data_IF_733470899077
#
_entry.id   IF_733470899077
#
_cell.length_a   1.000
_cell.length_b   1.000
_cell.length_c   1.000
_cell.angle_alpha   90.00
_cell.angle_beta   90.00
_cell.angle_gamma   90.00
#
_symmetry.space_group_name_H-M   'P 1'
#
loop_
_entity.id
_entity.type
_entity.pdbx_description
1 polymer ?
#
# COMPACT_ATOMS: atom_id res chain seq x y z
N UNK A 1 12.33 -2.53 23.36
CA UNK A 1 11.23 -2.42 23.57
C UNK A 1 10.75 -4.26 23.80
N UNK A 2 10.48 -4.97 22.64
CA UNK A 2 9.70 -6.37 22.37
C UNK A 2 10.54 -7.53 23.25
N UNK A 3 11.89 -6.77 23.24
CA UNK A 3 12.61 -7.51 23.83
C UNK A 3 12.93 -7.61 25.88
N UNK A 4 12.88 -6.77 26.06
CA UNK A 4 13.24 -5.98 27.38
C UNK A 4 11.46 -6.83 27.99
N UNK A 5 10.26 -6.39 27.74
CA UNK A 5 9.10 -6.65 27.74
C UNK A 5 8.08 -8.16 27.41
N UNK A 6 9.58 -8.78 26.60
CA UNK A 6 8.48 -9.82 26.32
C UNK A 6 7.63 -10.06 25.45
N UNK A 7 7.24 -8.91 24.66
CA UNK A 7 6.12 -8.58 24.03
C UNK A 7 5.94 -10.14 23.18
N UNK A 8 5.30 -10.38 23.02
CA UNK A 8 4.61 -11.49 21.94
C UNK A 8 5.19 -11.43 20.79
N UNK A 9 4.49 -10.60 19.88
CA UNK A 9 4.59 -9.74 18.61
C UNK A 9 4.47 -7.97 18.29
N UNK A 10 5.22 -7.76 17.52
CA UNK A 10 5.12 -6.57 16.75
C UNK A 10 5.11 -6.80 15.52
N UNK A 11 3.95 -6.03 15.17
CA UNK A 11 3.25 -5.65 13.93
C UNK A 11 3.64 -4.26 13.66
N UNK A 12 4.35 -3.93 12.16
CA UNK A 12 3.98 -2.63 11.69
C UNK A 12 3.85 -2.16 10.52
N UNK A 13 3.62 -1.20 9.87
CA UNK A 13 3.69 -0.83 8.92
C UNK A 13 4.85 -0.37 7.85
N UNK A 14 5.34 -0.76 7.23
CA UNK A 14 6.83 -0.70 6.33
C UNK A 14 5.41 0.29 5.04
N UNK A 15 6.20 0.05 3.85
CA UNK A 15 5.35 0.66 2.82
C UNK A 15 5.75 0.30 1.61
N UNK A 16 4.99 0.10 0.25
CA UNK A 16 5.77 -0.34 -0.71
C UNK A 16 6.76 0.44 -1.27
N UNK A 17 6.79 1.62 -0.88
CA UNK A 17 8.14 2.58 -1.25
C UNK A 17 9.58 1.95 -1.05
N UNK A 18 9.15 1.07 -0.20
CA UNK A 18 10.67 0.38 -0.13
C UNK A 18 11.06 -0.76 -1.23
N UNK A 19 10.69 -0.53 -2.17
CA UNK A 19 11.09 -1.12 -3.53
C UNK A 19 11.77 -0.40 -4.30
N UNK A 20 11.98 1.10 -3.79
CA UNK A 20 12.95 1.98 -4.45
C UNK A 20 12.69 2.57 -6.01
N UNK A 21 12.53 1.52 -7.04
CA UNK A 21 12.08 1.57 -8.44
C UNK A 21 10.71 2.14 -8.92
N UNK A 22 10.75 2.05 -9.91
CA UNK A 22 9.57 1.80 -10.76
C UNK A 22 9.29 0.55 -10.85
N UNK A 23 7.82 0.37 -11.48
CA UNK A 23 7.45 -0.77 -12.03
C UNK A 23 8.33 -0.98 -13.20
N UNK A 24 8.90 -0.34 -14.04
CA UNK A 24 9.80 -0.88 -15.38
C UNK A 24 11.12 -1.36 -14.71
N UNK A 25 11.49 -1.32 -14.02
CA UNK A 25 12.84 -2.17 -13.07
C UNK A 25 12.36 -3.38 -12.74
N UNK A 26 11.53 -3.26 -12.41
CA UNK A 26 10.57 -5.26 -12.29
C UNK A 26 9.92 -5.95 -13.31
N UNK A 27 9.57 -5.16 -14.10
CA UNK A 27 8.79 -5.42 -15.43
C UNK A 27 7.69 -5.66 -15.22
N UNK A 28 6.99 -6.50 -16.25
CA UNK A 28 5.64 -6.05 -16.47
C UNK A 28 4.65 -7.69 -15.67
N UNK A 29 5.17 -7.85 -14.31
CA UNK A 29 4.59 -8.94 -13.54
C UNK A 29 4.34 -8.24 -11.99
N UNK A 30 3.57 -8.41 -11.27
CA UNK A 30 3.51 -8.47 -9.86
C UNK A 30 4.86 -8.17 -9.00
N UNK A 31 4.99 -7.18 -8.36
CA UNK A 31 6.78 -7.21 -7.83
C UNK A 31 6.15 -7.96 -6.42
N UNK A 32 6.87 -9.32 -5.56
CA UNK A 32 6.86 -9.89 -4.57
C UNK A 32 7.67 -9.09 -3.42
N UNK A 33 7.61 -9.65 -2.24
CA UNK A 33 8.30 -9.35 -1.21
C UNK A 33 9.60 -9.73 -1.30
N UNK A 34 10.48 -10.48 -2.34
CA UNK A 34 11.47 -10.52 -2.22
C UNK A 34 12.27 -10.03 -3.67
N UNK A 35 11.73 -8.98 -3.82
CA UNK A 35 11.96 -8.29 -5.30
C UNK A 35 13.00 -7.06 -4.31
N UNK A 36 13.77 -6.80 -4.99
CA UNK A 36 14.75 -5.54 -4.34
C UNK A 36 15.61 -4.58 -5.84
N UNK A 37 15.43 -3.65 -5.89
CA UNK A 37 16.61 -2.66 -6.48
C UNK A 37 17.30 -1.89 -6.53
N UNK A 38 18.31 -2.07 -4.66
CA UNK A 38 18.97 -1.35 -4.30
C UNK A 38 18.73 0.27 -4.27
N UNK A 39 19.47 0.38 -3.24
CA UNK A 39 19.24 1.97 -2.10
C UNK A 39 19.66 3.09 -3.16
N UNK A 40 20.28 2.95 -4.47
CA UNK A 40 20.67 3.64 -5.02
C UNK A 40 19.40 4.66 -6.21
N UNK A 41 18.50 3.18 -6.25
CA UNK A 41 16.93 3.54 -6.88
C UNK A 41 16.12 4.14 -5.85
N UNK A 42 15.92 4.26 -4.94
CA UNK A 42 14.97 4.82 -4.17
C UNK A 42 14.34 6.36 -4.41
N UNK A 43 13.48 6.53 -5.32
CA UNK A 43 13.33 8.24 -4.96
C UNK A 43 12.83 8.72 -3.88
N UNK A 44 12.16 7.94 -2.98
CA UNK A 44 12.14 8.85 -1.85
C UNK A 44 12.86 8.58 -0.94
N UNK A 45 13.50 9.15 0.18
CA UNK A 45 13.82 9.05 1.47
C UNK A 45 13.21 8.52 2.27
N UNK A 46 12.07 8.48 2.49
CA UNK A 46 10.84 7.79 3.25
C UNK A 46 11.11 6.57 2.65
N UNK A 47 10.91 5.87 1.43
CA UNK A 47 11.10 4.15 1.09
C UNK A 47 12.50 3.61 2.07
N UNK A 48 13.73 4.80 2.16
CA UNK A 48 14.85 4.19 2.62
C UNK A 48 14.45 4.14 4.09
N UNK A 49 13.99 5.09 4.84
CA UNK A 49 14.14 5.10 6.51
C UNK A 49 12.81 3.40 6.81
N UNK A 50 11.98 3.69 5.61
CA UNK A 50 10.97 2.19 5.71
C UNK A 50 11.71 1.18 5.76
N UNK A 51 12.84 0.86 4.80
CA UNK A 51 13.55 -0.66 4.38
C UNK A 51 14.81 -0.52 5.49
N UNK A 52 15.16 0.41 6.17
CA UNK A 52 16.23 0.56 7.69
C UNK A 52 15.21 -0.07 8.87
N UNK A 53 13.85 0.11 8.81
CA UNK A 53 13.18 0.16 9.74
C UNK A 53 12.85 -2.09 9.57
N UNK A 54 12.26 -2.44 8.46
CA UNK A 54 12.81 -3.84 8.03
C UNK A 54 14.08 -4.71 8.66
N UNK A 55 15.24 -3.86 7.98
CA UNK A 55 16.61 -4.66 7.91
C UNK A 55 16.76 -4.30 9.75
N UNK A 56 16.57 -3.69 10.55
CA UNK A 56 16.52 -3.59 11.96
C UNK A 56 15.54 -4.96 12.55
N UNK A 57 14.31 -4.78 11.67
CA UNK A 57 13.27 -5.95 12.06
C UNK A 57 14.31 -7.86 12.18
N UNK A 58 14.62 -7.56 11.03
CA UNK A 58 15.09 -8.77 10.59
C UNK A 58 16.23 -8.78 11.74
N UNK A 59 16.74 -8.38 11.82
CA UNK A 59 18.41 -8.46 12.91
C UNK A 59 17.90 -8.65 14.09
N UNK A 60 17.07 -8.27 14.47
CA UNK A 60 16.26 -8.62 15.80
C UNK A 60 15.70 -10.00 16.00
N UNK A 61 14.60 -10.21 15.05
CA UNK A 61 14.42 -11.94 14.76
C UNK A 61 15.91 -12.44 14.77
N UNK A 62 17.03 -12.62 14.28
CA UNK A 62 17.75 -13.04 14.08
C UNK A 62 18.17 -13.73 14.84
N UNK A 63 18.62 -12.24 16.44
CA UNK A 63 19.37 -12.56 17.18
C UNK A 63 18.72 -12.94 18.02
N UNK A 64 17.41 -12.27 18.52
CA UNK A 64 16.75 -12.64 19.84
C UNK A 64 15.42 -13.50 19.59
N UNK A 65 15.20 -14.04 18.30
CA UNK A 65 14.02 -14.83 17.83
C UNK A 65 12.86 -14.44 18.23
N UNK A 66 12.43 -12.81 18.13
CA UNK A 66 11.40 -11.94 18.50
C UNK A 66 10.35 -12.52 17.17
N UNK A 67 9.15 -12.18 17.48
CA UNK A 67 8.19 -12.70 16.27
C UNK A 67 7.93 -11.14 16.19
N UNK A 68 8.33 -11.00 14.51
CA UNK A 68 7.76 -9.04 14.00
C UNK A 68 7.33 -9.51 12.36
N UNK A 69 6.44 -8.96 12.95
CA UNK A 69 5.87 -9.07 11.06
C UNK A 69 5.69 -7.50 10.53
N UNK A 70 5.95 -6.89 9.45
CA UNK A 70 5.79 -6.37 9.08
C UNK A 70 5.25 -6.13 7.66
N UNK A 71 4.35 -5.30 7.26
CA UNK A 71 3.30 -4.75 6.00
C UNK A 71 4.06 -3.94 4.86
N UNK A 72 4.13 -3.99 3.63
CA UNK A 72 4.22 -2.92 2.57
C UNK A 72 2.72 -2.87 1.90
N UNK A 73 2.27 -2.05 2.56
CA UNK A 73 1.07 -1.27 2.09
C UNK A 73 1.02 -0.86 0.93
N UNK A 74 0.40 -0.77 -0.34
CA UNK A 74 0.27 -0.16 -1.63
C UNK A 74 -0.39 1.86 -1.21
N UNK A 75 -1.07 2.15 -2.03
CA UNK A 75 -2.23 2.98 -1.87
C UNK A 75 -3.18 3.05 -1.15
N UNK A 76 -3.08 2.91 0.24
CA UNK A 76 -3.62 3.22 1.35
C UNK A 76 -5.07 4.20 0.49
N UNK A 77 -6.31 3.97 1.01
CA UNK A 77 -7.42 5.08 0.05
C UNK A 77 -8.47 5.04 1.24
N UNK A 78 -9.50 5.61 1.82
CA UNK A 78 -10.38 5.98 2.94
C UNK A 78 -10.72 7.25 3.45
N UNK A 79 -11.83 7.16 4.10
CA UNK A 79 -12.16 8.19 5.40
C UNK A 79 -11.52 8.45 6.14
N UNK A 80 -10.64 9.95 6.10
CA UNK A 80 -10.09 10.03 7.60
C UNK A 80 -8.41 10.37 6.95
N UNK A 81 -8.28 10.50 5.72
CA UNK A 81 -6.83 10.34 5.92
C UNK A 81 -6.33 12.14 5.93
N UNK A 82 -4.94 12.44 6.72
CA UNK A 82 -5.11 13.30 7.45
C UNK A 82 -3.11 13.72 7.31
N UNK A 83 -2.69 14.91 6.56
CA UNK A 83 -1.48 15.41 7.00
C UNK A 83 -0.56 14.47 5.82
N UNK A 84 -0.74 14.05 4.69
CA UNK A 84 -0.22 13.22 3.90
C UNK A 84 0.29 13.81 2.44
N UNK A 85 1.67 13.02 2.50
CA UNK A 85 2.02 13.71 0.79
C UNK A 85 1.05 13.39 -0.56
N UNK A 86 -0.02 12.43 -0.12
CA UNK A 86 -0.81 11.46 -0.86
C UNK A 86 -2.52 11.68 -0.68
N UNK A 87 -2.91 13.12 -0.45
CA UNK A 87 -3.93 13.54 0.25
C UNK A 87 -5.10 13.22 -1.40
N UNK A 88 -4.42 12.85 -2.46
CA UNK A 88 -5.46 12.38 -3.60
C UNK A 88 -6.08 11.22 -3.25
N UNK A 89 -5.25 10.55 -2.65
CA UNK A 89 -5.88 8.65 -2.57
C UNK A 89 -6.97 9.12 -1.37
N UNK A 90 -7.69 10.29 -0.65
CA UNK A 90 -9.01 10.28 -0.27
C UNK A 90 -9.70 11.40 -1.26
N UNK A 91 -9.08 12.29 -1.50
CA UNK A 91 -9.79 13.23 -2.20
C UNK A 91 -10.69 12.82 -3.72
N UNK A 92 -9.67 12.34 -4.26
CA UNK A 92 -10.63 11.23 -5.64
C UNK A 92 -12.24 11.13 -5.34
N UNK A 93 -12.56 10.43 -4.16
CA UNK A 93 -14.03 10.12 -3.65
C UNK A 93 -14.48 11.27 -2.94
N UNK A 94 -13.53 11.50 -1.91
CA UNK A 94 -14.60 12.49 -0.81
C UNK A 94 -14.59 13.79 -1.59
N UNK A 95 -13.66 14.78 -2.43
CA UNK A 95 -14.17 15.66 -3.05
C UNK A 95 -15.23 15.85 -4.02
N UNK A 96 -15.55 14.63 -4.83
CA UNK A 96 -16.74 14.47 -5.32
C UNK A 96 -17.88 14.07 -4.73
N UNK A 97 -17.96 13.29 -3.65
CA UNK A 97 -19.24 13.16 -2.66
C UNK A 97 -19.56 14.71 -2.07
N UNK A 98 -18.57 15.72 -1.60
CA UNK A 98 -19.14 16.85 -1.29
C UNK A 98 -19.48 18.01 -2.98
N UNK A 99 -19.57 17.35 -3.84
CA UNK A 99 -20.04 18.06 -4.82
C UNK A 99 -18.65 19.62 -5.48
N UNK A 100 -16.89 19.07 -4.88
CA UNK A 100 -16.23 19.41 -5.65
C UNK A 100 -15.10 18.71 -6.21
N UNK A 101 -14.27 19.40 -7.06
CA UNK A 101 -13.48 18.50 -8.30
C UNK A 101 -12.70 17.71 -7.28
N UNK A 102 -12.13 16.51 -7.76
CA UNK A 102 -11.02 16.37 -6.97
C UNK A 102 -9.89 16.47 -8.15
N UNK A 103 -8.69 16.74 -8.08
CA UNK A 103 -6.94 17.04 -8.66
C UNK A 103 -6.13 15.66 -8.40
N UNK A 104 -5.97 14.91 -9.46
CA UNK A 104 -4.96 13.46 -9.49
C UNK A 104 -3.71 14.12 -10.12
N UNK A 105 -2.61 13.75 -9.26
CA UNK A 105 -1.50 14.36 -9.76
C UNK A 105 -0.90 13.07 -10.86
N UNK A 106 -1.34 12.74 -11.82
CA UNK A 106 -0.79 11.99 -12.44
C UNK A 106 -1.65 11.56 -13.77
N UNK A 107 -1.17 11.07 -14.58
CA UNK A 107 -1.87 11.06 -15.99
C UNK A 107 -3.22 10.06 -15.91
N UNK A 108 -4.39 9.47 -16.50
CA UNK A 108 -4.98 8.28 -16.49
C UNK A 108 -4.05 7.16 -16.86
N UNK A 109 -3.15 7.41 -17.49
CA UNK A 109 -2.74 5.85 -18.08
C UNK A 109 -1.77 5.22 -16.45
N UNK A 110 -1.87 6.19 -15.30
CA UNK A 110 -1.19 5.04 -14.46
C UNK A 110 -1.69 4.30 -14.15
N UNK A 111 -1.15 3.46 -13.44
CA UNK A 111 -1.74 2.44 -12.44
C UNK A 111 -1.05 2.49 -11.02
N UNK A 112 -1.94 2.23 -10.35
CA UNK A 112 -1.46 1.61 -8.86
C UNK A 112 -2.40 0.61 -7.86
N UNK A 113 -2.14 -0.19 -7.38
CA UNK A 113 -2.56 -0.95 -6.56
C UNK A 113 -3.12 -0.90 -5.40
N UNK A 114 -4.06 -0.55 -5.07
CA UNK A 114 -4.81 0.12 -3.82
C UNK A 114 -5.65 -1.33 -2.84
N UNK A 115 -5.71 -0.73 -1.87
CA UNK A 115 -6.51 -1.00 -0.53
C UNK A 115 -7.26 -0.24 0.47
N UNK A 116 -8.31 -0.77 0.15
CA UNK A 116 -9.30 0.23 1.77
C UNK A 116 -8.59 0.44 3.12
N UNK A 117 -8.90 1.40 3.71
CA UNK A 117 -8.18 1.37 5.28
C UNK A 117 -8.62 0.45 6.07
N UNK A 118 -9.58 0.11 6.28
CA UNK A 118 -9.94 -0.72 7.22
C UNK A 118 -9.61 -1.97 7.17
N UNK A 119 -9.49 -2.82 5.33
CA UNK A 119 -8.73 -3.82 5.08
C UNK A 119 -7.40 -4.07 5.32
N UNK A 120 -6.75 -2.78 5.10
CA UNK A 120 -4.95 -2.83 5.60
C UNK A 120 -5.03 -2.75 6.77
N UNK A 121 -5.91 -2.26 7.82
CA UNK A 121 -5.99 -2.28 9.40
C UNK A 121 -6.58 -3.64 9.78
N UNK A 122 -7.41 -4.20 9.12
CA UNK A 122 -7.20 -5.93 9.33
C UNK A 122 -6.62 -6.74 8.98
N UNK A 123 -5.94 -6.47 7.91
CA UNK A 123 -4.50 -7.72 7.77
C UNK A 123 -3.51 -6.78 8.90
N UNK A 124 -2.92 -6.16 9.45
CA UNK A 124 -2.20 -5.57 10.61
C UNK A 124 -2.70 -6.38 11.72
N UNK A 125 -3.94 -6.02 12.44
CA UNK A 125 -4.76 -6.75 13.58
C UNK A 125 -4.69 -8.75 13.21
N UNK A 126 -4.81 -9.25 12.08
CA UNK A 126 -4.58 -10.84 12.34
C UNK A 126 -3.57 -11.22 12.31
N UNK A 127 -2.36 -10.24 11.56
CA UNK A 127 -1.10 -10.70 11.67
C UNK A 127 -0.49 -10.61 13.45
N UNK A 128 -1.26 -9.49 14.07
CA UNK A 128 -0.93 -9.43 14.91
C UNK A 128 -1.47 -10.95 15.93
N UNK A 129 -2.17 -10.90 16.24
CA UNK A 129 -3.22 -12.14 16.24
C UNK A 129 -2.79 -13.30 16.37
N UNK A 130 -2.69 -13.91 15.14
CA UNK A 130 -2.11 -14.93 14.50
C UNK A 130 -1.33 -15.88 15.41
N UNK A 131 -1.66 -16.75 15.54
CA UNK A 131 -0.62 -17.84 16.65
C UNK A 131 0.74 -18.10 16.44
N UNK A 132 1.30 -18.21 15.11
CA UNK A 132 2.39 -18.41 14.10
C UNK A 132 2.29 -17.73 12.93
N UNK A 133 3.58 -17.37 12.76
CA UNK A 133 3.77 -17.03 11.16
C UNK A 133 4.61 -17.42 10.34
N UNK A 134 4.65 -17.74 8.95
CA UNK A 134 5.10 -18.42 8.23
C UNK A 134 6.90 -17.51 7.83
N UNK A 135 6.29 -16.08 7.72
CA UNK A 135 6.99 -15.03 6.65
C UNK A 135 6.71 -13.68 7.75
N UNK A 136 7.61 -12.98 7.74
CA UNK A 136 7.78 -11.37 8.37
C UNK A 136 7.15 -10.11 7.75
N UNK A 137 7.82 -10.40 6.10
CA UNK A 137 7.40 -9.57 5.16
C UNK A 137 5.92 -9.92 4.56
N UNK A 138 5.00 -8.89 4.25
CA UNK A 138 3.64 -8.97 3.48
C UNK A 138 3.79 -8.25 2.43
N UNK A 139 3.52 -8.45 1.63
CA UNK A 139 2.70 -7.15 0.52
C UNK A 139 1.23 -6.96 1.46
N UNK A 140 0.70 -5.70 1.07
CA UNK A 140 -0.74 -5.43 1.46
C UNK A 140 -1.44 -4.50 0.57
N UNK A 141 -2.05 -5.07 -0.56
CA UNK A 141 -3.04 -4.88 -1.34
C UNK A 141 -4.22 -5.11 -2.05
N UNK A 142 -4.82 -4.91 -2.82
CA UNK A 142 -6.35 -5.45 -3.24
C UNK A 142 -6.63 -5.48 -4.62
N UNK A 143 -6.39 -4.45 -5.30
CA UNK A 143 -6.62 -4.13 -6.98
C UNK A 143 -5.37 -3.38 -7.68
N UNK A 144 -5.14 -3.77 -8.67
CA UNK A 144 -4.88 -2.70 -9.26
C UNK A 144 -5.37 -1.83 -10.59
N UNK A 145 -5.24 -0.75 -10.43
CA UNK A 145 -6.53 0.35 -11.61
C UNK A 145 -5.78 1.10 -12.14
N UNK A 146 -6.15 1.72 -13.05
CA UNK A 146 -5.40 3.12 -13.77
C UNK A 146 -7.00 3.71 -13.64
N UNK A 147 -6.12 5.30 -13.97
CA UNK A 147 -7.34 6.28 -13.65
C UNK A 147 -8.53 6.15 -14.44
N UNK A 148 -8.39 5.46 -15.84
CA UNK A 148 -9.52 5.55 -16.01
C UNK A 148 -10.83 4.55 -15.63
N UNK A 149 -9.77 3.23 -14.78
CA UNK A 149 -10.80 2.81 -14.06
C UNK A 149 -11.12 3.62 -12.31
N UNK A 150 -10.29 4.14 -12.10
CA UNK A 150 -10.61 4.70 -10.93
C UNK A 150 -12.03 5.81 -11.39
N UNK A 151 -11.96 6.63 -12.50
CA UNK A 151 -12.75 7.52 -12.81
C UNK A 151 -14.30 7.28 -13.15
N UNK A 152 -14.34 5.62 -13.93
CA UNK A 152 -15.31 5.02 -14.07
C UNK A 152 -16.26 4.27 -12.82
N UNK A 153 -15.13 3.97 -12.14
CA UNK A 153 -16.06 3.48 -10.58
C UNK A 153 -16.14 4.22 -9.88
N UNK A 154 -16.12 5.71 -9.46
CA UNK A 154 -16.45 6.73 -8.59
C UNK A 154 -17.71 7.50 -9.47
N UNK A 155 -17.66 7.87 -11.18
CA UNK A 155 -19.12 8.15 -11.85
C UNK A 155 -20.06 7.40 -11.45
N UNK A 156 -19.69 6.47 -11.32
CA UNK A 156 -21.23 4.86 -11.48
C UNK A 156 -21.65 4.78 -9.83
N UNK A 157 -21.01 5.55 -8.97
CA UNK A 157 -21.32 5.85 -7.31
C UNK A 157 -22.22 7.56 -7.87
N UNK A 158 -20.89 8.22 -7.73
CA UNK A 158 -21.50 9.64 -8.26
C UNK A 158 -21.51 9.97 -9.42
N UNK A 159 -22.52 9.79 -10.52
CA UNK A 159 -22.72 10.59 -11.59
C UNK A 159 -22.20 11.82 -12.12
N UNK A 160 -21.81 12.68 -11.54
CA UNK A 160 -21.70 14.62 -12.07
C UNK A 160 -20.24 14.28 -10.89
N UNK A 161 -19.41 13.36 -10.60
CA UNK A 161 -18.21 13.54 -10.02
C UNK A 161 -17.09 14.21 -10.97
N UNK A 162 -16.68 14.79 -10.78
CA UNK A 162 -15.58 15.97 -11.48
C UNK A 162 -14.20 15.70 -10.84
N UNK A 163 -13.37 14.83 -12.06
CA UNK A 163 -12.16 14.17 -11.73
C UNK A 163 -11.26 14.67 -12.71
N UNK A 164 -10.14 15.35 -12.38
CA UNK A 164 -9.10 15.62 -13.06
C UNK A 164 -7.75 15.24 -13.04
N UNK A 165 -6.91 14.85 -14.15
CA UNK A 165 -5.92 14.04 -14.18
C UNK A 165 -4.69 15.23 -14.48
N UNK A 166 -3.54 15.12 -14.15
CA UNK A 166 -2.13 15.97 -14.48
C UNK A 166 -1.87 14.69 -15.87
N UNK A 167 -2.16 14.93 -17.03
CA UNK A 167 -1.65 14.14 -17.98
C UNK A 167 0.22 14.55 -18.37
N UNK A 168 0.11 15.73 -17.66
CA UNK A 168 2.12 15.46 -17.96
C UNK A 168 2.46 14.73 -16.85
N UNK A 169 2.46 14.15 -16.42
CA UNK A 169 2.79 13.12 -15.58
C UNK A 169 2.32 11.89 -15.62
N UNK A 170 3.02 10.99 -16.49
CA UNK A 170 2.43 9.75 -16.96
C UNK A 170 2.41 8.91 -15.91
N UNK A 171 3.87 8.44 -14.93
CA UNK A 171 3.36 7.85 -13.99
C UNK A 171 4.10 8.30 -12.72
N UNK A 172 3.28 7.50 -11.32
CA UNK A 172 4.12 7.27 -10.32
C UNK A 172 6.06 6.96 -10.26
N UNK A 173 6.68 7.39 -9.73
CA UNK A 173 7.73 7.09 -9.36
C UNK A 173 7.65 5.57 -8.38
N UNK A 174 6.76 4.95 -8.40
CA UNK A 174 6.79 3.78 -7.47
C UNK A 174 6.26 2.54 -8.63
N UNK A 175 5.94 1.32 -7.88
CA UNK A 175 5.75 0.33 -8.40
C UNK A 175 4.25 0.07 -8.82
N UNK A 176 3.78 -0.45 -9.80
CA UNK A 176 1.94 -0.20 -10.58
C UNK A 176 1.22 -1.42 -9.65
N UNK A 177 2.10 -2.89 -9.46
CA UNK A 177 1.24 -3.75 -8.91
C UNK A 177 2.16 -4.67 -8.34
N UNK A 178 1.56 -5.36 -7.01
CA UNK A 178 2.24 -6.19 -6.37
C UNK A 178 1.63 -7.20 -5.79
N UNK A 179 2.16 -8.32 -5.51
CA UNK A 179 1.59 -9.91 -5.39
C UNK A 179 1.59 -9.73 -3.80
N UNK A 180 0.09 -10.07 -3.22
CA UNK A 180 -0.30 -10.14 -2.41
C UNK A 180 -0.83 -11.20 -1.59
N UNK A 181 -0.35 -12.33 -2.65
CA UNK A 181 -0.87 -13.72 -2.64
C UNK A 181 -0.62 -14.45 -1.03
N UNK A 182 0.61 -13.85 -0.80
CA UNK A 182 1.36 -14.28 0.72
C UNK A 182 0.30 -13.72 1.94
N UNK A 183 0.12 -12.54 1.87
CA UNK A 183 -0.80 -12.20 3.33
C UNK A 183 -2.33 -12.97 3.07
N UNK A 184 -2.98 -12.74 1.86
CA UNK A 184 -4.22 -13.45 1.79
C UNK A 184 -3.88 -14.95 2.38
N UNK A 185 -2.74 -15.69 1.92
CA UNK A 185 -2.78 -16.99 2.38
C UNK A 185 -2.85 -17.24 3.91
N UNK A 186 -1.67 -16.14 4.22
CA UNK A 186 -1.13 -16.09 5.75
C UNK A 186 -2.03 -15.67 6.72
N UNK A 187 -3.22 -15.41 6.81
CA UNK A 187 -4.12 -14.78 7.45
C UNK A 187 -5.87 -15.39 6.95
N UNK A 188 -6.03 -16.02 6.14
CA UNK A 188 -7.16 -16.15 5.31
C UNK A 188 -8.28 -15.04 5.39
N UNK A 189 -7.25 -13.91 4.59
CA UNK A 189 -8.28 -12.85 4.15
C UNK A 189 -8.40 -12.06 2.86
N UNK A 190 -9.22 -11.69 2.18
CA UNK A 190 -9.57 -11.08 1.24
C UNK A 190 -10.16 -10.34 0.68
N UNK A 191 -8.90 -8.76 0.94
CA UNK A 191 -9.78 -7.60 0.99
C UNK A 191 -10.92 -6.67 -0.07
N UNK A 192 -11.21 -5.94 0.27
CA UNK A 192 -12.62 -5.34 -0.58
C UNK A 192 -12.32 -4.95 -1.89
N UNK A 193 -12.63 -5.16 -3.09
CA UNK A 193 -13.03 -4.77 -4.21
C UNK A 193 -13.00 -3.01 -4.03
N UNK A 194 -12.23 -2.14 -4.90
CA UNK A 194 -12.24 -0.91 -4.83
C UNK A 194 -13.62 -0.25 -4.42
N UNK A 195 -14.14 -0.74 -5.97
CA UNK A 195 -16.04 -0.51 -5.88
C UNK A 195 -16.29 0.02 -4.59
N UNK A 196 -16.61 -1.33 -4.03
CA UNK A 196 -16.97 -1.68 -2.86
C UNK A 196 -16.55 -0.54 -1.51
N UNK A 197 -15.24 -0.02 -1.52
CA UNK A 197 -14.56 0.61 -0.64
C UNK A 197 -15.07 2.00 -0.84
N UNK A 198 -15.31 2.76 -2.18
CA UNK A 198 -15.58 3.82 -2.75
C UNK A 198 -17.16 4.42 -1.96
N UNK A 199 -17.79 2.75 -1.98
CA UNK A 199 -19.44 3.28 -1.46
C UNK A 199 -19.57 3.36 0.19
#
# INVERSE_FOLDING_TARGET
MIVKYKIRRLVFASSETVYGANQEFFGNRAVNENDYSGINNHFYTYGVMKLLNEFMAEKYIKKHGCSIAYTRPSVVYGYGRQNTAINWAEDFAAKPALGKPALLPFSKKNKDNWIYVDDCAEQLVRLALKETLSFSCFNTGSETLDGYKLEETVKKIIPNAQIHFDETIKSTPLINDQDDSRIRKEIDFNPRSFEKGVK
#
